data_IF_992543224409
#
_entry.id   IF_992543224409
#
_cell.length_a   1.000
_cell.length_b   1.000
_cell.length_c   1.000
_cell.angle_alpha   90.00
_cell.angle_beta   90.00
_cell.angle_gamma   90.00
#
_symmetry.space_group_name_H-M   'P 1'
#
loop_
_entity.id
_entity.type
_entity.pdbx_description
1 polymer ?
#
# COMPACT_ATOMS: atom_id res chain seq x y z
N UNK A 1 1.54 -47.51 -29.76
CA UNK A 1 0.48 -46.44 -28.96
C UNK A 1 1.07 -45.66 -27.68
N UNK A 2 0.75 -44.27 -27.73
CA UNK A 2 1.76 -43.74 -26.46
C UNK A 2 0.40 -43.42 -25.73
N UNK A 3 0.31 -43.57 -24.27
CA UNK A 3 -0.11 -43.21 -23.66
C UNK A 3 0.29 -41.98 -23.30
N UNK A 4 -0.89 -40.77 -23.13
CA UNK A 4 -0.67 -39.33 -22.55
C UNK A 4 -1.49 -39.76 -21.04
N UNK A 5 0.29 -39.33 -20.08
CA UNK A 5 -0.68 -39.05 -18.50
C UNK A 5 -0.92 -37.71 -18.88
N UNK A 6 -2.24 -37.46 -18.50
CA UNK A 6 -2.51 -36.10 -18.28
C UNK A 6 -2.41 -35.89 -16.40
N UNK A 7 -1.61 -34.99 -16.69
CA UNK A 7 -1.41 -34.43 -15.40
C UNK A 7 -2.36 -33.59 -14.52
N UNK A 8 -3.35 -33.78 -14.27
CA UNK A 8 -4.50 -32.99 -13.41
C UNK A 8 -3.95 -32.21 -12.77
N UNK A 9 -3.58 -30.80 -12.56
CA UNK A 9 -3.09 -29.82 -11.78
C UNK A 9 -4.34 -29.61 -11.33
N UNK A 10 -4.53 -30.08 -9.81
CA UNK A 10 -5.54 -29.40 -8.92
C UNK A 10 -5.16 -28.10 -8.63
N UNK A 11 -5.82 -27.26 -9.44
CA UNK A 11 -5.92 -25.66 -8.62
C UNK A 11 -6.18 -25.93 -7.57
N UNK A 12 -5.76 -25.79 -6.44
CA UNK A 12 -5.89 -25.25 -4.92
C UNK A 12 -6.30 -23.67 -4.62
N UNK A 13 -7.46 -23.34 -4.95
CA UNK A 13 -7.89 -22.13 -4.70
C UNK A 13 -8.59 -21.61 -3.25
N UNK A 14 -7.90 -22.51 -2.38
CA UNK A 14 -8.26 -22.19 -0.87
C UNK A 14 -6.90 -22.29 0.03
N UNK A 15 -5.79 -21.26 -0.45
CA UNK A 15 -5.07 -20.43 0.14
C UNK A 15 -5.70 -19.58 0.24
N UNK A 16 -6.19 -19.25 1.63
CA UNK A 16 -6.42 -18.34 2.67
C UNK A 16 -4.68 -17.56 3.10
N UNK A 17 -4.77 -16.52 2.33
CA UNK A 17 -3.47 -15.88 3.08
C UNK A 17 -3.53 -15.75 4.67
N UNK A 18 -2.88 -15.90 5.41
CA UNK A 18 -2.70 -15.63 6.65
C UNK A 18 -3.18 -14.29 6.84
N UNK A 19 -4.72 -13.75 7.48
CA UNK A 19 -5.17 -12.41 8.07
C UNK A 19 -3.95 -11.99 9.17
N UNK A 20 -2.99 -11.13 8.52
CA UNK A 20 -1.81 -10.61 9.88
C UNK A 20 -2.93 -9.54 10.11
N UNK A 21 -3.12 -9.70 11.49
CA UNK A 21 -3.96 -8.98 12.47
C UNK A 21 -3.23 -7.82 12.41
N UNK A 22 -3.57 -6.94 11.76
CA UNK A 22 -3.29 -5.70 11.63
C UNK A 22 -3.56 -5.02 12.57
N UNK A 23 -2.34 -5.26 14.07
CA UNK A 23 -2.71 -4.25 15.24
C UNK A 23 -2.55 -2.84 15.02
N UNK A 24 -2.32 -2.10 14.07
CA UNK A 24 -2.95 -0.40 13.71
C UNK A 24 -4.61 -0.71 14.12
N UNK A 25 -5.57 -1.58 13.89
CA UNK A 25 -6.86 -1.34 14.60
C UNK A 25 -7.01 -1.63 15.45
N UNK A 26 -5.98 -1.93 16.68
CA UNK A 26 -6.52 -2.20 18.21
C UNK A 26 -5.62 -0.83 18.85
N UNK A 27 -4.60 -0.29 18.17
CA UNK A 27 -4.24 1.43 18.51
C UNK A 27 -5.28 2.58 18.40
N UNK A 28 -6.50 2.13 17.87
CA UNK A 28 -7.53 2.90 18.14
C UNK A 28 -8.49 2.82 18.50
N UNK A 29 -8.99 3.16 19.48
CA UNK A 29 -10.39 2.64 20.36
C UNK A 29 -11.69 2.77 19.55
N UNK A 30 -12.63 1.69 20.70
CA UNK A 30 -13.86 1.40 19.76
C UNK A 30 -14.64 2.68 19.30
N UNK A 31 -14.57 4.00 20.01
CA UNK A 31 -15.77 4.95 19.01
C UNK A 31 -15.46 5.07 17.48
N UNK A 32 -14.27 4.63 17.09
CA UNK A 32 -13.13 5.16 15.66
C UNK A 32 -13.99 4.80 14.49
N UNK A 33 -14.76 3.25 14.04
CA UNK A 33 -15.00 3.35 13.11
C UNK A 33 -15.79 4.41 11.58
N UNK A 34 -16.78 5.04 12.63
CA UNK A 34 -17.91 5.82 11.98
C UNK A 34 -17.00 7.53 12.07
N UNK A 35 -15.77 7.99 12.93
CA UNK A 35 -15.39 8.72 13.08
C UNK A 35 -14.02 8.97 12.15
N UNK A 36 -13.03 7.14 11.83
CA UNK A 36 -12.68 7.08 11.00
C UNK A 36 -13.34 7.25 9.23
N UNK A 37 -13.82 6.94 9.47
CA UNK A 37 -15.10 6.81 7.33
C UNK A 37 -15.16 8.52 7.55
N UNK A 38 -15.79 9.62 8.58
CA UNK A 38 -15.65 10.67 8.42
C UNK A 38 -14.51 11.30 8.14
N UNK A 39 -13.42 10.92 8.83
CA UNK A 39 -12.00 11.13 8.80
C UNK A 39 -11.71 11.31 7.40
N UNK A 40 -11.84 9.85 6.65
CA UNK A 40 -11.93 9.68 5.44
C UNK A 40 -12.58 10.34 3.93
N UNK A 41 -13.67 10.88 4.66
CA UNK A 41 -14.32 11.92 3.73
C UNK A 41 -13.87 13.19 3.53
N UNK A 42 -13.70 13.86 4.79
CA UNK A 42 -12.74 14.98 5.20
C UNK A 42 -11.40 15.13 4.54
N UNK A 43 -10.78 13.85 4.28
CA UNK A 43 -9.25 13.61 3.69
C UNK A 43 -9.73 13.62 2.36
N UNK A 44 -10.56 12.80 1.60
CA UNK A 44 -10.80 13.34 -0.04
C UNK A 44 -11.67 14.47 -0.21
N UNK A 45 -12.29 15.28 0.31
CA UNK A 45 -12.71 16.45 0.27
C UNK A 45 -11.58 17.42 -0.04
N UNK A 46 -10.56 17.32 1.29
CA UNK A 46 -9.18 18.33 1.09
C UNK A 46 -8.23 17.71 0.19
N UNK A 47 -8.23 16.84 -0.69
CA UNK A 47 -7.98 16.05 -1.89
C UNK A 47 -7.91 17.01 -3.10
N UNK A 48 -9.63 16.54 -3.13
CA UNK A 48 -10.07 17.47 -4.24
C UNK A 48 -10.23 19.29 -4.32
N UNK A 49 -10.22 19.24 -2.91
CA UNK A 49 -9.97 21.54 -3.08
C UNK A 49 -8.88 21.49 -3.58
N UNK A 50 -7.65 20.70 -3.05
CA UNK A 50 -6.07 21.22 -3.17
C UNK A 50 -5.56 21.24 -4.38
N UNK A 51 -5.03 22.47 -5.05
CA UNK A 51 -4.07 23.04 -6.45
C UNK A 51 -3.54 22.65 -5.99
N UNK A 52 -2.30 21.84 -5.16
CA UNK A 52 -1.31 21.20 -5.33
C UNK A 52 -0.68 20.44 -6.81
N UNK A 53 0.68 20.74 -7.14
CA UNK A 53 0.80 20.26 -8.62
C UNK A 53 0.76 18.82 -8.00
N UNK A 54 1.50 18.52 -7.07
CA UNK A 54 1.45 17.04 -7.48
C UNK A 54 -0.02 16.07 -7.35
N UNK A 55 -0.68 16.88 -6.79
CA UNK A 55 -2.29 16.33 -6.41
C UNK A 55 -2.88 16.72 -7.96
N UNK A 56 -2.17 16.59 -9.40
CA UNK A 56 -3.31 17.35 -10.14
C UNK A 56 -3.86 16.13 -11.09
N UNK A 57 -3.20 14.75 -10.58
CA UNK A 57 -4.36 13.39 -10.96
C UNK A 57 -4.70 13.21 -9.42
N UNK A 58 -5.91 13.56 -9.33
CA UNK A 58 -6.75 12.54 -8.28
C UNK A 58 -7.36 11.16 -8.38
N UNK A 59 -7.07 10.80 -9.25
CA UNK A 59 -7.21 8.96 -9.20
C UNK A 59 -7.03 8.06 -8.10
N UNK A 60 -6.07 8.66 -7.24
CA UNK A 60 -5.78 8.19 -6.12
C UNK A 60 -7.22 8.46 -5.18
N UNK A 61 -8.04 8.82 -4.97
CA UNK A 61 -8.78 9.40 -4.08
C UNK A 61 -9.90 8.08 -3.91
N UNK A 62 -9.79 7.35 -5.04
CA UNK A 62 -10.76 6.31 -5.11
C UNK A 62 -10.11 4.59 -4.59
N UNK A 63 -8.61 5.00 -4.27
CA UNK A 63 -8.64 4.08 -3.37
C UNK A 63 -8.43 3.93 -2.02
N UNK A 64 -9.68 3.64 -1.17
CA UNK A 64 -9.72 3.77 0.25
C UNK A 64 -8.33 3.39 0.66
N UNK A 65 -8.25 2.25 0.72
CA UNK A 65 -6.92 1.29 1.35
C UNK A 65 -5.38 1.99 1.20
N UNK A 66 -5.08 2.56 0.02
CA UNK A 66 -4.47 3.59 -0.12
C UNK A 66 -4.58 5.02 0.95
N UNK A 67 -5.52 5.51 0.52
CA UNK A 67 -5.47 6.83 1.31
C UNK A 67 -5.35 6.52 3.04
N UNK A 68 -6.09 5.00 3.23
CA UNK A 68 -5.88 4.80 4.74
C UNK A 68 -4.58 4.45 5.23
N UNK A 69 -3.33 4.19 4.39
CA UNK A 69 -1.95 4.32 4.87
C UNK A 69 -1.80 5.69 5.51
N UNK A 70 -2.25 6.89 4.75
CA UNK A 70 -1.83 8.05 5.32
C UNK A 70 -2.35 8.60 6.58
N UNK A 71 -3.55 7.93 6.54
CA UNK A 71 -4.46 8.40 7.77
C UNK A 71 -4.09 7.79 8.90
N UNK A 72 -3.73 5.73 9.08
CA UNK A 72 -3.12 5.79 9.91
C UNK A 72 -1.45 6.12 10.16
N UNK A 73 -0.51 6.15 9.16
CA UNK A 73 0.28 6.81 9.47
C UNK A 73 0.61 8.27 10.49
N UNK A 74 -0.16 9.28 10.40
CA UNK A 74 -0.96 9.91 11.26
C UNK A 74 -1.87 10.27 11.98
N UNK A 75 -2.23 9.14 12.43
CA UNK A 75 -2.95 9.20 13.81
C UNK A 75 -4.54 9.88 13.17
N UNK A 76 -5.14 9.97 11.89
CA UNK A 76 -6.12 10.39 11.55
C UNK A 76 -6.42 12.04 11.49
N UNK A 77 -4.94 12.42 11.74
CA UNK A 77 -4.83 13.64 11.31
C UNK A 77 -5.03 14.07 9.97
N UNK A 78 -6.15 15.23 9.21
CA UNK A 78 -5.85 15.06 8.14
C UNK A 78 -5.38 15.84 7.14
N UNK A 79 -4.64 17.08 8.14
CA UNK A 79 -3.89 17.76 7.17
C UNK A 79 -2.80 17.29 7.33
N UNK A 80 -1.95 16.45 8.23
CA UNK A 80 -0.82 15.87 8.49
C UNK A 80 -0.41 15.05 7.18
N UNK A 81 -1.70 14.13 7.02
CA UNK A 81 -1.79 13.35 6.27
C UNK A 81 -2.34 13.81 5.06
N UNK A 82 -2.97 14.67 4.42
CA UNK A 82 -2.38 15.78 3.18
C UNK A 82 -1.38 15.90 2.83
N UNK A 83 -0.32 16.53 3.86
CA UNK A 83 1.32 16.58 3.81
C UNK A 83 1.99 15.48 3.17
N UNK A 84 1.87 14.40 4.52
CA UNK A 84 2.67 13.51 3.67
C UNK A 84 2.47 12.96 2.32
N UNK A 85 1.09 12.72 1.89
CA UNK A 85 1.00 12.58 0.62
C UNK A 85 1.33 12.70 -0.17
N UNK A 86 0.91 14.49 -0.44
CA UNK A 86 1.90 15.41 -1.29
C UNK A 86 3.55 15.24 -1.05
N UNK A 87 3.62 14.87 -0.25
CA UNK A 87 5.48 14.40 0.09
C UNK A 87 5.86 13.18 -0.81
N UNK A 88 4.75 12.06 -0.95
CA UNK A 88 4.97 10.85 -1.60
C UNK A 88 5.00 11.14 -2.99
N UNK A 89 4.06 11.46 -3.19
CA UNK A 89 3.74 12.08 -4.85
C UNK A 89 4.96 12.50 -5.59
N UNK A 90 5.45 13.73 -4.94
CA UNK A 90 6.65 14.56 -5.06
C UNK A 90 7.41 13.38 -5.47
N UNK A 91 8.22 12.80 -3.88
CA UNK A 91 9.11 11.64 -4.19
C UNK A 91 8.89 10.68 -5.50
N UNK A 92 7.57 10.23 -5.93
CA UNK A 92 7.29 9.58 -7.33
C UNK A 92 7.92 10.21 -8.20
N UNK A 93 7.73 11.82 -8.39
CA UNK A 93 7.43 12.19 -9.73
C UNK A 93 9.38 12.80 -9.46
N UNK A 94 9.97 13.12 -8.58
CA UNK A 94 11.41 13.01 -8.72
C UNK A 94 12.29 11.92 -9.08
N UNK A 95 11.96 10.92 -8.56
CA UNK A 95 12.33 9.64 -8.68
C UNK A 95 11.58 8.78 -9.75
N UNK A 96 10.90 9.17 -10.51
CA UNK A 96 10.53 8.41 -11.76
C UNK A 96 11.03 7.76 -12.24
N UNK A 97 12.82 8.14 -13.03
CA UNK A 97 13.74 7.19 -13.35
C UNK A 97 13.72 6.44 -12.92
N UNK A 98 14.03 5.61 -11.11
CA UNK A 98 14.48 4.68 -10.79
C UNK A 98 12.73 3.66 -10.73
N UNK A 99 11.69 4.50 -10.26
CA UNK A 99 10.32 3.81 -10.46
C UNK A 99 9.58 3.39 -11.38
N UNK A 100 9.66 3.84 -12.71
CA UNK A 100 8.90 4.13 -13.76
C UNK A 100 9.29 2.18 -14.14
N UNK A 101 10.42 1.70 -14.11
CA UNK A 101 11.14 1.04 -14.68
C UNK A 101 11.15 -0.24 -13.24
N UNK A 102 10.80 -0.36 -12.44
CA UNK A 102 10.75 -1.53 -11.43
C UNK A 102 9.86 -2.78 -12.01
N UNK A 103 10.69 -3.22 -12.09
CA UNK A 103 9.92 -4.82 -12.58
C UNK A 103 10.02 -5.98 -11.36
N UNK A 104 9.54 -6.82 -11.23
CA UNK A 104 9.69 -8.10 -10.47
C UNK A 104 10.43 -8.89 -10.82
N UNK A 105 10.78 -8.68 -12.41
CA UNK A 105 12.06 -9.82 -13.05
C UNK A 105 13.22 -8.31 -13.05
N UNK A 106 13.47 -7.93 -12.63
CA UNK A 106 14.94 -6.85 -12.57
C UNK A 106 15.99 -7.74 -11.70
N UNK A 107 16.89 -8.08 -12.75
CA UNK A 107 18.01 -8.74 -12.10
C UNK A 107 18.70 -8.24 -11.23
N UNK A 108 18.53 -6.86 -11.15
CA UNK A 108 19.46 -6.28 -10.29
C UNK A 108 18.91 -6.24 -8.48
N UNK A 109 17.52 -5.97 -8.84
CA UNK A 109 16.38 -6.41 -7.59
C UNK A 109 16.30 -7.61 -7.23
N UNK A 110 16.55 -8.48 -7.79
CA UNK A 110 16.63 -10.12 -7.60
C UNK A 110 17.96 -10.53 -7.14
N UNK A 111 18.71 -10.18 -7.43
CA UNK A 111 20.00 -10.39 -7.13
C UNK A 111 20.31 -9.34 -5.71
N UNK A 112 20.06 -8.34 -5.26
CA UNK A 112 20.19 -7.61 -3.85
C UNK A 112 19.54 -8.09 -2.86
N UNK A 113 17.68 -8.96 -3.28
CA UNK A 113 17.05 -9.57 -2.41
C UNK A 113 18.04 -10.77 -2.20
N UNK A 114 18.28 -11.56 -3.36
CA UNK A 114 19.03 -13.00 -2.62
C UNK A 114 20.30 -12.55 -1.49
N UNK A 115 20.63 -11.43 -2.38
CA UNK A 115 22.24 -11.07 -1.42
C UNK A 115 21.84 -10.84 0.39
N UNK A 116 20.54 -10.52 0.36
CA UNK A 116 20.13 -9.64 2.00
C UNK A 116 19.66 -8.45 1.93
N UNK A 117 19.88 -7.68 1.16
CA UNK A 117 19.71 -6.56 0.59
C UNK A 117 18.64 -6.13 -0.04
N UNK A 118 17.30 -5.20 0.73
CA UNK A 118 17.00 -5.47 2.37
C UNK A 118 16.84 -6.82 2.71
N UNK A 119 17.13 -7.51 4.06
CA UNK A 119 16.51 -8.51 4.15
C UNK A 119 15.21 -8.27 5.22
N UNK A 120 14.18 -8.91 5.39
CA UNK A 120 12.80 -8.78 5.94
C UNK A 120 13.21 -9.90 6.89
N UNK A 121 13.48 -9.56 8.49
CA UNK A 121 12.59 -10.29 9.52
C UNK A 121 10.81 -11.28 9.43
N UNK A 122 11.08 -12.52 9.85
CA UNK A 122 9.97 -13.32 9.62
C UNK A 122 8.85 -12.80 10.94
N UNK A 123 9.59 -12.16 11.89
CA UNK A 123 8.84 -11.95 13.08
C UNK A 123 8.82 -10.25 13.52
N UNK A 124 7.46 -9.43 13.57
CA UNK A 124 7.63 -8.38 13.69
C UNK A 124 8.56 -8.14 15.19
N UNK A 125 8.85 -6.60 15.44
CA UNK A 125 9.52 -6.14 16.69
C UNK A 125 8.52 -6.22 17.43
N UNK A 126 8.46 -6.12 19.10
CA UNK A 126 7.88 -6.07 20.37
C UNK A 126 7.13 -4.69 19.91
#
# INVERSE_FOLDING_TARGET
>A
MTEFMEVHVQTNRNRRVPRSIDTRQEIFGNSDARDRHRKLDLFRDMIGASVNLALRDKSCCMDINFLNRFLYAKKFDCEAALDLLIKYLLFKEHNKHILQKLSIFDENIQTSLRDGNPSVLKQRDR
#
